data_IF_711775793996
#
_entry.id   IF_711775793996
#
_cell.length_a   1.000
_cell.length_b   1.000
_cell.length_c   1.000
_cell.angle_alpha   90.00
_cell.angle_beta   90.00
_cell.angle_gamma   90.00
#
_symmetry.space_group_name_H-M   'P 1'
#
loop_
_entity.id
_entity.type
_entity.pdbx_description
1 polymer ?
#
# COMPACT_ATOMS: atom_id res chain seq x y z
N UNK A 1 35.77 5.20 37.44
CA UNK A 1 36.39 5.32 36.18
C UNK A 1 34.70 4.98 35.37
N UNK A 2 33.89 6.30 35.15
CA UNK A 2 32.82 5.90 34.06
C UNK A 2 32.76 5.34 33.03
N UNK A 3 32.23 4.08 32.48
CA UNK A 3 32.68 3.93 31.01
C UNK A 3 31.42 4.09 30.57
N UNK A 4 31.94 5.50 29.26
CA UNK A 4 30.76 6.08 28.28
C UNK A 4 30.95 4.14 27.62
N UNK A 5 29.43 3.60 27.14
CA UNK A 5 29.20 2.47 26.41
C UNK A 5 29.19 3.86 25.17
N UNK A 6 29.89 3.40 23.74
CA UNK A 6 29.29 4.25 22.82
C UNK A 6 27.64 3.53 22.27
N UNK A 7 26.46 4.04 22.20
CA UNK A 7 25.63 3.68 21.83
C UNK A 7 25.66 3.88 20.03
N UNK A 8 26.16 2.32 19.86
CA UNK A 8 26.16 2.18 18.40
C UNK A 8 24.69 2.95 18.15
N UNK A 9 24.41 3.89 17.36
CA UNK A 9 23.09 3.74 16.62
C UNK A 9 23.12 2.93 15.25
N UNK A 10 23.07 1.51 15.16
CA UNK A 10 22.47 0.78 13.95
C UNK A 10 21.28 1.68 13.92
N UNK A 11 21.01 2.66 13.01
CA UNK A 11 19.84 2.49 11.77
C UNK A 11 19.71 1.32 11.21
N UNK A 12 19.30 0.62 11.80
CA UNK A 12 18.12 -0.53 11.27
C UNK A 12 17.45 0.36 10.03
N UNK A 13 17.99 0.00 9.00
CA UNK A 13 17.78 0.48 7.36
C UNK A 13 16.36 0.02 7.41
N UNK A 14 15.21 0.70 7.46
CA UNK A 14 13.98 0.61 7.38
C UNK A 14 13.72 0.18 6.66
N UNK A 15 12.79 -0.80 6.57
CA UNK A 15 12.37 -1.77 5.35
C UNK A 15 11.39 -0.55 4.37
N UNK A 16 12.60 -0.19 3.34
CA UNK A 16 12.49 0.79 2.34
C UNK A 16 11.70 -0.67 1.41
N UNK A 17 10.16 0.05 1.29
CA UNK A 17 9.09 -1.21 0.24
C UNK A 17 10.00 -0.57 -1.04
N UNK A 18 10.63 0.00 -1.67
CA UNK A 18 11.56 0.52 -2.67
C UNK A 18 12.36 -0.08 -2.96
N UNK A 19 13.03 -0.59 -4.12
CA UNK A 19 14.48 -1.01 -4.38
C UNK A 19 15.08 0.00 -4.66
N UNK A 20 16.89 -0.34 -4.49
CA UNK A 20 17.45 0.83 -5.03
C UNK A 20 17.57 0.87 -5.90
N UNK A 21 17.56 0.37 -7.10
CA UNK A 21 17.05 0.78 -8.60
C UNK A 21 15.79 1.88 -8.59
N UNK A 22 14.96 1.57 -8.25
CA UNK A 22 13.83 2.24 -8.04
C UNK A 22 13.93 4.14 -7.02
N UNK A 23 14.60 4.05 -5.99
CA UNK A 23 15.23 4.83 -5.48
C UNK A 23 16.05 5.70 -6.53
N UNK A 24 17.14 5.38 -7.06
CA UNK A 24 18.30 5.74 -7.72
C UNK A 24 17.13 6.71 -9.05
N UNK A 25 16.15 5.55 -9.70
CA UNK A 25 15.54 6.72 -10.39
C UNK A 25 15.07 7.23 -10.24
N UNK A 26 14.45 7.59 -9.29
CA UNK A 26 13.44 8.55 -8.98
C UNK A 26 14.41 10.03 -7.77
N UNK A 27 15.73 9.64 -7.51
CA UNK A 27 16.21 10.27 -6.76
C UNK A 27 16.10 11.57 -6.85
N UNK A 28 16.47 12.55 -8.28
CA UNK A 28 16.13 13.71 -8.85
C UNK A 28 14.95 14.23 -8.63
N UNK A 29 13.61 13.66 -8.49
CA UNK A 29 12.09 13.74 -8.44
C UNK A 29 11.78 14.98 -7.33
N UNK A 30 11.59 16.28 -7.72
CA UNK A 30 11.44 16.72 -6.36
C UNK A 30 10.37 17.18 -6.80
N UNK A 31 9.65 17.20 -5.56
CA UNK A 31 7.55 17.67 -6.01
C UNK A 31 7.56 19.15 -5.67
N UNK A 32 6.53 19.54 -6.48
CA UNK A 32 6.60 20.89 -6.24
C UNK A 32 5.21 21.79 -5.71
N UNK A 33 4.75 20.68 -5.08
CA UNK A 33 3.47 21.22 -4.17
C UNK A 33 3.03 19.93 -4.17
N UNK A 34 2.25 19.80 -2.91
CA UNK A 34 1.38 19.29 -1.86
C UNK A 34 0.04 20.15 -1.62
N UNK A 35 -1.36 19.51 -2.07
CA UNK A 35 -2.56 20.04 -1.73
C UNK A 35 -3.77 19.24 -1.01
N UNK A 36 -4.04 19.14 0.12
CA UNK A 36 -5.61 18.41 0.32
C UNK A 36 -6.23 18.59 -0.84
N UNK A 37 -6.93 17.31 -0.51
CA UNK A 37 -8.04 17.19 -1.47
C UNK A 37 -9.53 16.59 -0.24
N UNK A 38 -10.49 16.83 -0.31
CA UNK A 38 -11.74 16.49 0.33
C UNK A 38 -12.93 16.47 -0.17
N UNK A 39 -13.53 15.16 -0.37
CA UNK A 39 -14.77 15.15 -1.53
C UNK A 39 -15.80 14.71 -0.25
N UNK A 40 -16.72 15.20 -0.34
CA UNK A 40 -18.34 15.19 0.17
C UNK A 40 -19.27 14.42 -0.37
N UNK A 41 -19.97 13.16 0.21
CA UNK A 41 -21.23 12.71 0.00
C UNK A 41 -22.56 14.57 -0.19
N UNK A 42 -23.36 14.03 -1.00
CA UNK A 42 -24.64 14.71 -1.47
C UNK A 42 -25.10 15.40 0.03
N UNK A 43 -24.96 14.49 1.08
CA UNK A 43 -25.88 15.05 2.13
C UNK A 43 -24.49 15.90 2.90
N UNK A 44 -23.43 16.42 2.78
CA UNK A 44 -22.53 17.14 3.18
C UNK A 44 -21.72 16.51 4.44
N UNK A 45 -21.16 15.02 4.60
CA UNK A 45 -20.80 14.17 5.20
C UNK A 45 -19.45 13.65 4.07
N UNK A 46 -18.17 13.81 4.91
CA UNK A 46 -16.98 13.71 3.92
C UNK A 46 -16.90 12.05 3.77
N UNK A 47 -16.67 12.25 2.16
CA UNK A 47 -16.47 10.97 1.56
C UNK A 47 -14.90 10.70 1.60
N UNK A 48 -13.90 11.59 1.59
CA UNK A 48 -12.45 11.36 1.53
C UNK A 48 -11.84 11.75 1.50
N UNK A 49 -10.62 12.36 2.28
CA UNK A 49 -9.85 12.87 2.50
C UNK A 49 -8.32 12.34 2.28
N UNK A 50 -7.40 13.30 1.38
CA UNK A 50 -6.30 13.01 0.99
C UNK A 50 -5.23 14.48 0.44
N UNK A 51 -3.96 13.85 0.09
CA UNK A 51 -3.38 14.63 -0.17
C UNK A 51 -2.63 14.14 -1.91
N UNK A 52 -3.14 15.76 -2.50
CA UNK A 52 -2.20 15.35 -3.84
C UNK A 52 -1.08 15.94 -4.06
N UNK A 53 -0.06 15.22 -4.93
CA UNK A 53 1.27 16.11 -4.82
C UNK A 53 1.47 16.45 -6.54
N UNK A 54 2.54 17.39 -6.65
CA UNK A 54 2.19 17.72 -7.97
C UNK A 54 3.65 17.73 -8.34
N UNK A 55 3.79 17.58 -9.54
CA UNK A 55 5.35 16.95 -9.96
C UNK A 55 5.32 18.21 -11.69
N UNK A 56 6.52 18.78 -12.06
CA UNK A 56 6.97 18.82 -13.26
C UNK A 56 7.63 18.20 -13.84
N UNK A 57 7.74 17.23 -15.41
CA UNK A 57 8.25 16.78 -16.30
C UNK A 57 8.23 17.21 -17.07
N UNK A 58 9.14 17.36 -18.05
CA UNK A 58 8.77 17.87 -19.67
C UNK A 58 8.16 18.53 -19.47
N UNK A 59 7.94 20.19 -18.54
CA UNK A 59 6.46 20.59 -18.86
C UNK A 59 5.24 19.85 -18.77
N UNK A 60 4.96 18.64 -18.73
CA UNK A 60 3.45 18.26 -18.06
C UNK A 60 3.71 18.45 -16.49
N UNK A 61 2.40 19.00 -16.04
CA UNK A 61 2.45 18.50 -14.50
C UNK A 61 1.46 16.84 -14.62
N UNK A 62 2.16 16.23 -13.20
CA UNK A 62 1.65 15.03 -13.48
C UNK A 62 0.96 14.99 -11.79
N UNK A 63 -0.14 14.95 -11.60
CA UNK A 63 -0.59 15.00 -10.15
C UNK A 63 -0.84 13.38 -10.05
N UNK A 64 -0.56 12.96 -8.64
CA UNK A 64 -0.68 11.63 -7.98
C UNK A 64 -1.18 11.63 -6.53
N UNK A 65 -2.27 10.84 -6.21
CA UNK A 65 -2.34 11.05 -4.06
C UNK A 65 -1.09 10.56 -3.63
N UNK A 66 -1.13 10.68 -2.42
CA UNK A 66 0.07 10.77 -1.82
C UNK A 66 0.30 11.07 -0.36
N UNK A 67 0.78 10.18 0.42
CA UNK A 67 0.68 10.07 2.15
C UNK A 67 -0.80 9.08 2.57
N UNK A 68 -0.88 9.56 3.62
CA UNK A 68 -2.42 8.94 4.06
C UNK A 68 -3.62 10.05 3.78
N UNK A 69 -4.25 9.00 3.03
CA UNK A 69 -5.56 9.17 2.81
C UNK A 69 -7.04 8.62 3.48
N UNK A 70 -8.10 8.93 3.88
CA UNK A 70 -9.18 8.11 4.16
C UNK A 70 -10.53 7.92 3.60
N UNK A 71 -11.17 7.69 3.63
CA UNK A 71 -12.54 7.16 2.76
C UNK A 71 -13.46 6.68 3.84
N UNK A 72 -14.85 7.18 3.82
CA UNK A 72 -15.86 7.33 5.22
C UNK A 72 -17.29 6.34 4.09
N UNK A 73 -17.61 5.97 5.13
CA UNK A 73 -18.98 5.39 4.62
C UNK A 73 -19.94 6.99 4.80
N UNK A 74 -21.49 7.03 4.24
CA UNK A 74 -22.26 8.34 4.39
C UNK A 74 -22.48 7.98 6.24
N UNK A 75 -22.54 7.11 6.87
CA UNK A 75 -22.92 7.48 8.08
C UNK A 75 -21.33 7.47 8.85
N UNK A 76 -20.54 8.50 8.40
CA UNK A 76 -19.37 8.96 8.84
C UNK A 76 -17.94 8.39 9.69
N UNK A 77 -18.43 6.87 9.53
CA UNK A 77 -17.50 5.51 9.82
C UNK A 77 -16.12 5.72 8.41
N UNK A 78 -15.18 5.63 8.44
CA UNK A 78 -14.15 5.24 7.92
C UNK A 78 -14.14 3.35 7.66
N UNK A 79 -14.16 3.68 5.97
CA UNK A 79 -14.86 2.57 5.12
C UNK A 79 -13.08 2.48 5.03
N UNK A 80 -12.01 2.90 4.78
CA UNK A 80 -11.21 2.33 4.21
C UNK A 80 -9.53 3.67 4.57
N UNK A 81 -8.96 3.34 5.23
CA UNK A 81 -7.14 4.06 5.83
C UNK A 81 -6.20 3.55 4.45
N UNK A 82 -5.45 4.54 4.10
CA UNK A 82 -4.85 4.16 3.01
C UNK A 82 -3.49 4.71 2.85
N UNK A 83 -2.39 4.71 2.97
CA UNK A 83 -1.22 5.68 2.74
C UNK A 83 -0.30 5.07 1.51
N UNK A 84 0.07 6.17 0.60
CA UNK A 84 0.74 5.79 -0.66
C UNK A 84 2.51 6.68 -0.67
N UNK A 85 3.31 6.42 -0.92
CA UNK A 85 4.59 7.07 -1.25
C UNK A 85 4.25 8.44 -1.81
N UNK A 86 5.44 9.16 -1.92
CA UNK A 86 5.17 10.85 -2.75
C UNK A 86 5.03 10.53 -4.22
N UNK A 87 4.98 9.35 -4.71
CA UNK A 87 4.72 9.19 -6.41
C UNK A 87 3.12 8.63 -6.78
N UNK A 88 2.63 8.40 -5.47
CA UNK A 88 1.80 7.52 -5.53
C UNK A 88 1.57 5.98 -5.59
N UNK A 89 2.59 5.15 -5.17
CA UNK A 89 2.22 4.29 -5.03
C UNK A 89 1.93 3.65 -4.10
N UNK A 90 1.16 2.75 -3.83
CA UNK A 90 0.36 2.24 -2.81
C UNK A 90 1.38 1.81 -1.41
N UNK A 91 1.40 1.65 -0.40
CA UNK A 91 1.93 1.56 0.83
C UNK A 91 1.38 0.17 1.07
N UNK A 92 0.40 0.40 2.03
CA UNK A 92 -0.54 -0.23 2.75
C UNK A 92 -2.15 0.21 2.42
N UNK A 93 -3.46 -0.59 3.05
CA UNK A 93 -4.29 -0.08 2.76
C UNK A 93 -5.30 -1.18 4.31
N UNK A 94 -6.31 -0.59 4.79
CA UNK A 94 -7.10 -0.93 6.19
C UNK A 94 -8.22 -0.28 5.45
N UNK A 95 -9.42 -2.23 5.52
CA UNK A 95 -10.76 -1.78 5.39
C UNK A 95 -11.42 -2.39 6.56
N UNK A 96 -12.59 -1.37 6.91
CA UNK A 96 -13.61 -1.85 7.68
C UNK A 96 -15.13 -1.53 7.58
N UNK A 97 -15.81 -2.35 8.15
CA UNK A 97 -16.86 -2.38 7.66
C UNK A 97 -18.08 -1.25 8.57
N UNK A 98 -19.18 -1.17 8.04
CA UNK A 98 -20.05 -0.17 8.71
C UNK A 98 -20.18 0.25 10.19
N UNK A 99 -19.64 -0.52 11.24
CA UNK A 99 -19.11 -1.01 12.62
C UNK A 99 -17.70 -0.54 13.17
N UNK A 100 -17.23 -0.31 12.17
CA UNK A 100 -15.86 0.25 12.17
C UNK A 100 -14.84 -0.67 12.69
N UNK A 101 -15.00 -2.36 12.59
CA UNK A 101 -14.39 -2.92 12.40
C UNK A 101 -13.42 -3.54 11.54
N UNK A 102 -12.51 -4.03 11.76
CA UNK A 102 -11.32 -4.29 10.31
C UNK A 102 -11.81 -5.31 9.73
N UNK A 103 -12.11 -5.64 8.71
CA UNK A 103 -12.19 -6.44 7.97
C UNK A 103 -11.42 -7.16 6.71
N UNK A 104 -10.13 -6.28 6.19
CA UNK A 104 -8.62 -6.83 5.61
C UNK A 104 -8.14 -5.22 5.74
N UNK A 105 -6.80 -5.93 5.76
CA UNK A 105 -5.74 -5.08 5.35
C UNK A 105 -4.66 -5.31 4.16
N UNK A 106 -3.84 -4.99 3.61
CA UNK A 106 -2.72 -5.45 3.31
C UNK A 106 -1.46 -4.34 2.85
N UNK A 107 -0.57 -4.97 3.27
CA UNK A 107 0.93 -4.15 2.93
C UNK A 107 1.42 -4.71 1.77
N UNK A 108 2.20 -3.62 0.57
CA UNK A 108 3.47 -3.60 -0.12
C UNK A 108 4.78 -3.98 0.75
N UNK A 109 5.11 -5.28 0.29
CA UNK A 109 5.89 -5.50 1.10
C UNK A 109 7.80 -5.01 0.29
N UNK A 110 7.42 -4.96 -1.17
CA UNK A 110 8.25 -4.53 -2.08
C UNK A 110 7.48 -3.66 -3.52
N UNK A 111 8.31 -2.56 -4.30
CA UNK A 111 7.92 -2.10 -5.07
C UNK A 111 9.13 -2.37 -5.58
N UNK A 112 9.19 -2.09 -7.26
CA UNK A 112 10.47 -2.09 -7.64
C UNK A 112 9.46 -1.46 -9.30
N UNK A 113 10.59 -0.50 -10.12
CA UNK A 113 10.55 -0.22 -11.41
C UNK A 113 10.94 -0.58 -12.31
N UNK A 114 10.82 -0.45 -13.64
CA UNK A 114 11.07 -1.43 -14.95
C UNK A 114 11.73 0.06 -15.57
N UNK A 115 10.83 0.86 -15.55
CA UNK A 115 11.10 2.47 -16.37
C UNK A 115 12.33 2.37 -16.48
N UNK A 116 12.80 2.81 -18.12
CA UNK A 116 13.74 3.24 -18.57
C UNK A 116 14.60 4.70 -18.01
N UNK A 117 13.15 5.68 -17.66
CA UNK A 117 13.48 6.83 -17.87
C UNK A 117 12.60 7.59 -16.84
N UNK A 118 13.09 8.39 -16.37
CA UNK A 118 10.98 9.50 -15.39
C UNK A 118 10.50 9.90 -16.22
N UNK A 119 10.69 9.75 -17.65
CA UNK A 119 9.23 9.86 -18.75
C UNK A 119 9.08 8.59 -18.57
N UNK A 120 9.68 7.56 -19.05
CA UNK A 120 8.82 5.90 -19.01
C UNK A 120 7.80 5.92 -17.45
N UNK A 121 8.60 6.62 -16.24
CA UNK A 121 8.35 6.76 -14.95
C UNK A 121 6.89 7.46 -15.01
N UNK A 122 6.79 8.21 -15.31
CA UNK A 122 5.80 9.62 -15.55
C UNK A 122 4.59 8.94 -16.18
N UNK A 123 5.13 8.40 -17.83
CA UNK A 123 4.39 8.23 -18.37
C UNK A 123 2.83 7.12 -18.10
N UNK A 124 3.37 6.18 -17.44
CA UNK A 124 2.43 4.65 -16.84
C UNK A 124 2.64 4.38 -16.00
N UNK A 125 1.69 3.26 -15.28
CA UNK A 125 2.08 2.66 -14.14
C UNK A 125 2.66 1.24 -14.45
N UNK A 126 2.79 0.84 -15.63
CA UNK A 126 2.72 -1.06 -16.06
C UNK A 126 4.42 -0.95 -15.71
N UNK A 127 5.27 -0.39 -15.66
CA UNK A 127 6.55 -0.79 -15.19
C UNK A 127 6.86 -1.04 -13.72
N UNK A 128 5.46 -1.01 -12.92
CA UNK A 128 5.79 -1.48 -11.54
C UNK A 128 5.90 -2.45 -11.50
N UNK A 129 6.75 -3.40 -10.53
CA UNK A 129 6.37 -4.12 -10.56
C UNK A 129 6.14 -4.14 -8.36
N UNK A 130 5.37 -5.02 -8.05
CA UNK A 130 5.62 -5.41 -6.61
C UNK A 130 5.10 -6.70 -5.74
N UNK A 131 5.43 -7.04 -4.33
CA UNK A 131 4.99 -7.74 -3.79
C UNK A 131 3.96 -7.48 -2.68
N UNK A 132 2.99 -8.16 -2.33
CA UNK A 132 1.91 -8.07 -1.29
C UNK A 132 1.64 -8.57 -0.12
N UNK A 133 0.95 -8.84 0.74
CA UNK A 133 0.84 -9.38 1.44
C UNK A 133 -1.02 -9.03 1.74
N UNK A 134 -2.18 -9.80 1.98
CA UNK A 134 -2.92 -8.98 2.42
C UNK A 134 -3.56 -10.16 3.31
N UNK A 135 -4.10 -9.63 4.35
CA UNK A 135 -4.88 -10.40 5.19
C UNK A 135 -6.42 -10.00 5.93
N UNK A 136 -7.06 -11.32 5.57
CA UNK A 136 -8.29 -10.56 5.76
C UNK A 136 -9.26 -11.87 6.80
N UNK A 137 -9.94 -10.80 7.63
CA UNK A 137 -10.42 -11.16 9.56
C UNK A 137 -11.52 -11.76 9.38
N UNK A 138 -12.09 -12.49 10.68
CA UNK A 138 -12.96 -12.71 11.40
C UNK A 138 -12.93 -12.61 12.67
N UNK A 139 -14.01 -12.43 13.18
CA UNK A 139 -13.73 -12.23 14.73
C UNK A 139 -14.01 -14.05 15.27
N UNK A 140 -13.31 -14.33 16.48
CA UNK A 140 -12.83 -15.64 16.48
C UNK A 140 -14.45 -15.88 17.75
N UNK A 141 -14.63 -16.93 17.68
CA UNK A 141 -15.92 -17.52 18.95
C UNK A 141 -15.25 -17.72 19.73
N UNK A 142 -13.99 -18.14 20.08
CA UNK A 142 -13.35 -18.80 21.54
C UNK A 142 -12.66 -17.86 22.02
N UNK A 143 -12.10 -16.50 21.42
CA UNK A 143 -11.38 -15.47 22.09
C UNK A 143 -12.40 -14.02 22.17
N UNK A 144 -13.23 -14.62 20.96
CA UNK A 144 -13.96 -13.08 20.48
C UNK A 144 -13.10 -11.94 19.82
N UNK A 145 -11.49 -12.13 19.75
CA UNK A 145 -11.17 -11.24 18.83
C UNK A 145 -10.83 -12.00 17.42
N UNK A 146 -10.34 -10.66 16.84
CA UNK A 146 -9.75 -10.82 15.70
C UNK A 146 -8.93 -11.54 14.92
N UNK A 147 -8.90 -12.37 13.71
CA UNK A 147 -8.00 -13.47 13.78
C UNK A 147 -8.11 -13.45 11.96
N UNK A 148 -6.65 -13.50 11.31
CA UNK A 148 -6.44 -13.31 9.77
C UNK A 148 -7.19 -15.07 9.63
N UNK A 149 -8.09 -15.18 9.37
CA UNK A 149 -8.96 -16.08 8.69
C UNK A 149 -7.94 -16.96 7.12
N UNK A 150 -7.80 -15.79 6.73
CA UNK A 150 -6.97 -15.48 5.30
C UNK A 150 -5.72 -15.38 5.04
N UNK A 151 -4.80 -15.53 4.22
CA UNK A 151 -4.03 -14.73 3.93
C UNK A 151 -3.48 -15.23 2.83
N UNK A 152 -2.94 -13.78 1.80
CA UNK A 152 -2.75 -14.10 0.23
C UNK A 152 -1.27 -12.96 0.52
N UNK A 153 -0.53 -13.85 -0.72
CA UNK A 153 1.02 -13.29 -0.79
C UNK A 153 1.33 -13.11 -2.41
N UNK A 154 1.30 -12.37 -2.74
CA UNK A 154 0.65 -11.84 -4.21
C UNK A 154 2.02 -11.31 -4.23
N UNK A 155 2.34 -11.79 -5.87
CA UNK A 155 3.44 -10.62 -6.46
C UNK A 155 3.00 -10.67 -7.81
N UNK A 156 2.94 -9.27 -8.44
CA UNK A 156 3.32 -8.63 -9.95
C UNK A 156 4.40 -8.60 -10.12
N UNK A 157 5.24 -9.02 -11.36
CA UNK A 157 6.42 -9.25 -11.95
C UNK A 157 5.78 -8.75 -13.50
N UNK A 158 6.57 -7.87 -14.09
CA UNK A 158 6.21 -7.48 -15.57
C UNK A 158 5.26 -7.76 -16.05
N UNK A 159 3.72 -7.47 -15.34
CA UNK A 159 2.37 -7.52 -15.59
C UNK A 159 1.99 -8.96 -14.72
N UNK A 160 2.94 -9.95 -14.78
CA UNK A 160 1.75 -11.20 -14.46
C UNK A 160 2.00 -10.89 -12.91
N UNK A 161 0.99 -11.79 -12.48
CA UNK A 161 0.23 -11.80 -11.04
C UNK A 161 0.46 -13.27 -10.72
N UNK A 162 0.82 -13.72 -9.57
CA UNK A 162 0.73 -15.14 -8.99
C UNK A 162 0.58 -15.06 -7.70
N UNK A 163 1.02 -16.18 -7.10
CA UNK A 163 1.32 -16.21 -5.19
C UNK A 163 0.44 -17.19 -4.54
N UNK A 164 0.25 -17.57 -3.49
CA UNK A 164 -0.24 -18.07 -2.90
C UNK A 164 -1.50 -17.30 -1.77
N UNK A 165 -2.30 -18.69 -1.63
CA UNK A 165 -3.07 -18.09 -0.65
C UNK A 165 -3.13 -18.87 1.37
N UNK A 166 -3.12 -18.90 2.13
CA UNK A 166 -2.94 -19.79 3.52
C UNK A 166 -4.18 -19.46 4.04
N UNK A 167 -5.01 -20.37 4.59
CA UNK A 167 -6.32 -20.66 5.24
C UNK A 167 -6.10 -20.63 6.76
N UNK A 168 -6.40 -20.43 8.01
CA UNK A 168 -6.15 -20.34 9.03
C UNK A 168 -7.35 -20.34 10.17
N UNK A 169 -7.08 -21.36 10.76
CA UNK A 169 -8.12 -21.66 11.80
C UNK A 169 -7.94 -20.47 13.02
N UNK A 170 -8.93 -20.61 14.07
CA UNK A 170 -8.78 -19.32 14.92
C UNK A 170 -7.61 -19.62 15.82
N UNK A 171 -7.00 -20.57 16.00
CA UNK A 171 -5.54 -20.39 16.50
C UNK A 171 -4.60 -20.53 16.03
N UNK A 172 -4.44 -19.39 14.86
CA UNK A 172 -3.80 -19.13 13.61
C UNK A 172 -2.73 -20.01 12.95
N UNK A 173 -2.76 -21.39 13.21
CA UNK A 173 -2.64 -22.51 12.50
C UNK A 173 -3.27 -22.79 11.00
N UNK A 174 -2.09 -23.02 9.98
CA UNK A 174 -2.65 -23.28 8.25
C UNK A 174 -3.42 -24.47 8.60
N UNK A 175 -4.50 -24.37 7.95
CA UNK A 175 -5.09 -25.39 7.29
C UNK A 175 -5.68 -25.83 6.19
N UNK A 176 -4.61 -24.79 5.29
CA UNK A 176 -5.30 -24.99 3.72
C UNK A 176 -3.90 -24.00 3.08
N UNK A 177 -3.21 -24.72 2.16
CA UNK A 177 -2.56 -23.12 1.40
C UNK A 177 -2.99 -23.88 -0.42
N UNK A 178 -3.22 -22.76 -0.79
CA UNK A 178 -3.93 -22.75 -2.25
C UNK A 178 -2.83 -22.00 -2.83
N UNK A 179 -1.85 -22.36 -3.89
CA UNK A 179 -1.54 -21.37 -5.18
C UNK A 179 -1.88 -21.38 -6.20
N UNK A 180 -1.73 -19.57 -6.81
CA UNK A 180 -2.44 -19.31 -7.66
C UNK A 180 -1.98 -19.17 -8.85
N UNK A 181 -2.08 -19.63 -10.24
CA UNK A 181 -1.99 -19.53 -11.52
C UNK A 181 -1.54 -18.29 -11.51
N UNK A 182 -0.38 -18.05 -12.29
CA UNK A 182 0.10 -16.94 -12.90
C UNK A 182 -0.92 -16.53 -14.26
N UNK A 183 -0.69 -14.87 -14.38
CA UNK A 183 -2.40 -14.68 -15.15
C UNK A 183 -1.35 -13.34 -15.32
N UNK A 184 -1.88 -12.83 -17.04
CA UNK A 184 -1.04 -11.83 -17.42
C UNK A 184 -2.04 -10.86 -17.00
N UNK A 185 -1.52 -9.78 -16.49
CA UNK A 185 -2.99 -8.99 -16.27
C UNK A 185 -2.94 -7.75 -17.37
N UNK A 186 -3.99 -7.38 -18.32
CA UNK A 186 -4.46 -6.82 -18.97
C UNK A 186 -4.88 -4.98 -17.79
N UNK A 187 -4.13 -4.45 -17.67
CA UNK A 187 -4.36 -3.32 -17.09
C UNK A 187 -4.78 -3.96 -15.80
N UNK A 188 -4.40 -4.19 -15.05
CA UNK A 188 -4.73 -3.83 -13.55
C UNK A 188 -3.95 -2.66 -13.04
N UNK A 189 -5.15 -1.63 -13.12
CA UNK A 189 -5.62 -0.45 -12.27
C UNK A 189 -6.86 0.40 -12.97
#
# INVERSE_FOLDING_TARGET
>A
MKFFLPILLISFNCFSQHTERFQELVKTVERDSVVKDTIFFKNGIIEFIGEKSFYTSNDIIVETYSGESKIYYANGIIARNDMQDRFGHWLWSKYYNRKGVLTKEWIITKIDSRAKSLEDFFASRNHIDSEKTIKHYRNSKKTNELYAYKIEYLTSLNGIGGGKVEYQNEDRKVIRTKFLKEKKYKNVW
#
